data_IF_829001918236
#
_entry.id   IF_829001918236
#
_cell.length_a   1.000
_cell.length_b   1.000
_cell.length_c   1.000
_cell.angle_alpha   90.00
_cell.angle_beta   90.00
_cell.angle_gamma   90.00
#
_symmetry.space_group_name_H-M   'P 1'
#
loop_
_entity.id
_entity.type
_entity.pdbx_description
1 polymer ?
#
# COMPACT_ATOMS: atom_id res chain seq x y z
N UNK A 1 5.51 -48.56 17.69
CA UNK A 1 5.53 -48.01 16.57
C UNK A 1 4.60 -46.96 16.40
N UNK A 2 4.57 -45.64 16.45
CA UNK A 2 4.53 -44.38 16.60
C UNK A 2 4.52 -43.85 15.57
N UNK A 3 3.62 -43.33 14.50
CA UNK A 3 3.51 -42.69 13.29
C UNK A 3 3.41 -41.43 13.09
N UNK A 4 4.44 -40.67 13.06
CA UNK A 4 4.22 -38.93 13.09
C UNK A 4 3.63 -38.64 12.26
N UNK A 5 2.52 -37.96 11.53
CA UNK A 5 2.05 -37.39 11.00
C UNK A 5 2.46 -35.94 10.65
N UNK A 6 3.36 -35.63 9.04
CA UNK A 6 3.83 -34.13 9.08
C UNK A 6 2.55 -33.78 8.84
N UNK A 7 2.11 -32.77 9.56
CA UNK A 7 0.94 -32.03 9.01
C UNK A 7 1.67 -30.96 7.61
N UNK A 8 1.13 -30.78 6.83
CA UNK A 8 1.63 -30.56 5.76
C UNK A 8 0.99 -28.58 5.73
N UNK A 9 1.70 -27.82 6.11
CA UNK A 9 1.69 -26.55 6.18
C UNK A 9 1.55 -25.69 5.64
N UNK A 10 0.61 -26.28 4.18
CA UNK A 10 0.19 -24.97 2.88
C UNK A 10 -0.49 -24.39 3.14
N UNK A 11 -0.04 -23.21 3.93
CA UNK A 11 -0.74 -21.92 3.84
C UNK A 11 -1.39 -21.38 2.87
N UNK A 12 -1.91 -22.38 1.52
CA UNK A 12 -2.54 -21.28 0.69
C UNK A 12 -3.59 -20.72 1.30
N UNK A 13 -3.56 -19.06 1.33
CA UNK A 13 -4.62 -18.10 1.37
C UNK A 13 -5.45 -18.26 -0.18
N UNK A 14 -6.29 -19.20 0.52
CA UNK A 14 -7.50 -19.17 -0.10
C UNK A 14 -8.29 -18.35 -0.36
N UNK A 15 -8.60 -16.88 -1.80
CA UNK A 15 -9.41 -15.79 -1.43
C UNK A 15 -10.74 -16.62 -1.67
N UNK A 16 -11.06 -16.08 -1.01
CA UNK A 16 -13.25 -16.30 -1.41
C UNK A 16 -13.48 -16.23 -2.27
N UNK A 17 -14.00 -17.07 -3.27
CA UNK A 17 -14.60 -17.41 -4.63
C UNK A 17 -15.14 -15.71 -4.99
N UNK A 18 -15.61 -15.49 -3.73
CA UNK A 18 -17.06 -14.25 -3.28
C UNK A 18 -16.47 -12.84 -3.22
N UNK A 19 -15.09 -13.06 -3.06
CA UNK A 19 -14.34 -11.75 -3.05
C UNK A 19 -14.12 -11.03 -4.12
N UNK A 20 -14.80 -9.31 -3.83
CA UNK A 20 -15.22 -8.59 -4.70
C UNK A 20 -13.52 -8.08 -5.38
N UNK A 21 -13.21 -7.66 -6.68
CA UNK A 21 -11.87 -7.22 -7.31
C UNK A 21 -12.12 -6.16 -8.18
N UNK A 22 -11.63 -5.50 -7.76
CA UNK A 22 -11.63 -4.21 -9.59
C UNK A 22 -10.20 -3.83 -10.45
N UNK A 23 -9.41 -4.38 -10.19
CA UNK A 23 -7.73 -4.23 -10.92
C UNK A 23 -8.24 -4.53 -12.51
N UNK A 24 -8.62 -6.03 -12.47
CA UNK A 24 -8.67 -6.92 -13.42
C UNK A 24 -9.97 -5.81 -14.80
N UNK A 25 -11.01 -5.22 -14.18
CA UNK A 25 -12.02 -4.65 -15.27
C UNK A 25 -12.22 -3.26 -15.06
N UNK A 26 -11.40 -2.54 -13.74
CA UNK A 26 -11.62 -1.52 -13.34
C UNK A 26 -12.91 -1.24 -12.85
N UNK A 27 -13.86 -2.49 -12.69
CA UNK A 27 -15.49 -2.46 -12.12
C UNK A 27 -15.41 -3.56 -10.98
N UNK A 28 -16.46 -3.42 -9.97
CA UNK A 28 -16.36 -3.99 -8.49
C UNK A 28 -16.55 -5.55 -9.15
N UNK A 29 -16.00 -6.64 -9.23
CA UNK A 29 -16.61 -8.33 -9.82
C UNK A 29 -15.79 -9.07 -9.05
N UNK A 30 -16.97 -9.99 -8.57
CA UNK A 30 -16.18 -11.46 -8.32
C UNK A 30 -14.92 -12.09 -8.41
N UNK A 31 -14.16 -12.16 -7.81
CA UNK A 31 -12.70 -12.98 -8.26
C UNK A 31 -12.97 -14.57 -9.09
N UNK A 32 -14.06 -15.13 -8.93
CA UNK A 32 -14.71 -16.09 -9.95
C UNK A 32 -14.88 -15.98 -11.37
N UNK A 33 -15.61 -14.94 -11.64
CA UNK A 33 -15.49 -14.13 -12.84
C UNK A 33 -14.86 -13.24 -13.61
N UNK A 34 -13.34 -12.78 -12.81
CA UNK A 34 -12.34 -12.33 -13.80
C UNK A 34 -11.55 -13.47 -14.60
N UNK A 35 -11.19 -13.38 -15.96
CA UNK A 35 -10.56 -14.61 -16.49
C UNK A 35 -8.82 -14.33 -16.00
N UNK A 36 -8.55 -13.01 -15.56
CA UNK A 36 -7.56 -12.80 -15.37
C UNK A 36 -6.66 -13.49 -13.83
N UNK A 37 -5.09 -13.73 -13.76
CA UNK A 37 -4.63 -14.08 -12.97
C UNK A 37 -4.60 -12.89 -11.58
N UNK A 38 -5.49 -12.36 -11.12
CA UNK A 38 -5.54 -12.11 -9.50
C UNK A 38 -5.18 -12.80 -8.42
N UNK A 39 -4.40 -12.40 -7.33
CA UNK A 39 -4.53 -12.68 -5.98
C UNK A 39 -4.73 -11.64 -5.03
N UNK A 40 -5.02 -11.42 -3.94
CA UNK A 40 -5.33 -10.85 -2.48
C UNK A 40 -5.14 -11.03 -1.46
N UNK A 41 -4.53 -9.73 -0.93
CA UNK A 41 -4.21 -10.06 0.21
C UNK A 41 -5.12 -9.32 0.90
N UNK A 42 -6.04 -10.19 1.62
CA UNK A 42 -7.52 -9.96 2.38
C UNK A 42 -7.20 -8.81 3.27
N UNK A 43 -8.63 -8.45 4.06
CA UNK A 43 -8.27 -7.41 4.62
C UNK A 43 -7.97 -8.09 5.99
N UNK A 44 -8.30 -9.16 6.26
CA UNK A 44 -7.91 -9.85 7.77
C UNK A 44 -6.46 -10.07 7.30
N UNK A 45 -5.35 -9.62 6.71
CA UNK A 45 -4.06 -9.90 6.51
C UNK A 45 -3.30 -8.77 7.13
N UNK A 46 -4.05 -7.48 5.98
CA UNK A 46 -4.23 -6.07 6.13
C UNK A 46 -3.96 -5.60 8.00
N UNK A 47 -5.30 -6.37 8.44
CA UNK A 47 -5.77 -5.44 9.64
C UNK A 47 -4.64 -6.28 10.93
N UNK A 48 -4.54 -7.17 10.86
CA UNK A 48 -3.54 -8.47 11.44
C UNK A 48 -2.19 -8.24 11.64
N UNK A 49 -1.62 -6.95 10.42
CA UNK A 49 -0.70 -6.98 10.08
C UNK A 49 0.11 -6.00 11.03
N UNK A 50 0.52 -5.88 12.55
CA UNK A 50 0.67 -4.64 12.94
C UNK A 50 1.95 -3.95 12.51
N UNK A 51 1.89 -2.57 12.41
CA UNK A 51 2.79 -1.75 11.99
C UNK A 51 3.42 -1.63 10.98
N UNK A 52 2.02 -2.42 10.04
CA UNK A 52 2.90 -2.83 8.39
C UNK A 52 2.88 -1.68 7.45
N UNK A 53 4.15 -1.82 6.56
CA UNK A 53 4.39 -1.17 5.60
C UNK A 53 4.17 -1.73 4.40
N UNK A 54 3.81 -0.91 3.54
CA UNK A 54 3.18 -1.84 2.11
C UNK A 54 4.02 -2.77 1.64
N UNK A 55 5.18 -2.45 1.66
CA UNK A 55 6.77 -3.56 1.14
C UNK A 55 6.24 -5.41 2.19
N UNK A 56 6.30 -4.77 3.55
CA UNK A 56 5.79 -6.10 4.08
C UNK A 56 4.47 -6.85 3.93
N UNK A 57 3.63 -6.12 3.54
CA UNK A 57 2.02 -6.64 3.27
C UNK A 57 2.49 -7.22 1.99
N UNK A 58 3.31 -6.15 1.10
CA UNK A 58 3.71 -7.69 -0.64
C UNK A 58 3.84 -9.04 -0.47
N UNK A 59 4.80 -8.78 0.66
CA UNK A 59 5.78 -9.96 0.72
C UNK A 59 5.30 -11.09 1.22
N UNK A 60 3.54 -10.95 1.71
CA UNK A 60 2.76 -12.34 1.88
C UNK A 60 1.94 -13.11 0.43
N UNK A 61 2.29 -11.85 -0.73
CA UNK A 61 2.04 -12.09 -2.14
C UNK A 61 3.61 -13.24 -2.43
N UNK A 62 3.25 -14.40 -2.35
CA UNK A 62 4.01 -15.31 -3.21
C UNK A 62 4.96 -15.04 -4.57
N UNK A 63 3.96 -14.42 -5.38
CA UNK A 63 4.29 -13.93 -6.82
C UNK A 63 5.03 -12.18 -7.16
N UNK A 64 5.15 -12.04 -5.71
CA UNK A 64 5.78 -11.02 -6.18
C UNK A 64 7.53 -11.26 -5.15
N UNK A 65 8.23 -10.60 -5.79
CA UNK A 65 9.94 -10.49 -5.10
C UNK A 65 9.95 -8.89 -4.74
N UNK A 66 10.50 -8.99 -3.35
CA UNK A 66 10.70 -7.69 -2.86
C UNK A 66 12.17 -7.27 -2.22
N UNK A 67 13.13 -6.73 -2.56
CA UNK A 67 14.24 -6.39 -2.04
C UNK A 67 13.66 -4.57 -1.38
N UNK A 68 13.95 -4.90 0.19
CA UNK A 68 13.63 -3.57 0.56
C UNK A 68 15.58 -3.53 1.50
N UNK A 69 15.60 -2.75 1.48
CA UNK A 69 17.34 -1.90 2.20
C UNK A 69 17.17 -1.94 3.72
N UNK A 70 16.46 -2.40 4.19
CA UNK A 70 16.70 -1.93 6.00
C UNK A 70 15.68 -2.51 6.14
N UNK A 71 15.06 -1.33 7.64
CA UNK A 71 14.27 -1.27 8.46
C UNK A 71 12.74 -0.34 7.64
N UNK A 72 11.91 0.29 8.57
CA UNK A 72 10.88 1.13 8.16
C UNK A 72 11.50 2.58 6.96
N UNK A 73 10.38 2.98 6.61
CA UNK A 73 11.07 3.87 5.42
C UNK A 73 12.61 3.73 4.62
N UNK A 74 12.94 2.35 4.63
CA UNK A 74 13.98 2.34 3.86
C UNK A 74 13.58 1.55 1.97
N UNK A 75 14.67 2.32 1.15
CA UNK A 75 14.25 1.81 -0.15
C UNK A 75 13.71 0.34 -0.30
N UNK A 76 12.60 0.16 -1.47
CA UNK A 76 11.91 -1.27 -0.99
C UNK A 76 11.88 -1.32 -2.75
N UNK A 77 12.05 -2.04 -3.63
CA UNK A 77 12.04 -2.20 -4.94
C UNK A 77 11.28 -3.96 -5.28
N UNK A 78 9.93 -3.72 -6.12
CA UNK A 78 8.94 -4.66 -6.41
C UNK A 78 9.45 -5.30 -7.46
N UNK A 79 9.41 -6.86 -7.90
CA UNK A 79 10.00 -7.08 -8.99
C UNK A 79 8.35 -8.39 -9.10
N UNK A 80 8.06 -8.59 -10.13
CA UNK A 80 7.06 -9.31 -10.78
C UNK A 80 7.45 -10.42 -12.14
N UNK A 81 7.25 -11.67 -11.80
CA UNK A 81 8.01 -12.43 -12.89
C UNK A 81 9.46 -12.08 -13.94
N UNK A 82 10.37 -11.69 -12.61
CA UNK A 82 11.67 -10.92 -13.33
C UNK A 82 11.78 -10.30 -14.04
N UNK A 83 10.75 -9.22 -13.85
CA UNK A 83 10.51 -7.86 -15.16
C UNK A 83 11.10 -6.95 -13.52
N UNK A 84 11.74 -5.38 -14.24
CA UNK A 84 12.10 -4.30 -13.55
C UNK A 84 11.15 -3.90 -12.85
N UNK A 85 11.20 -3.39 -11.34
CA UNK A 85 10.35 -2.68 -10.70
C UNK A 85 9.31 -1.32 -11.58
N UNK A 86 10.10 -0.79 -12.49
CA UNK A 86 9.81 0.08 -13.59
C UNK A 86 8.76 -0.52 -13.88
N UNK A 87 8.25 -1.75 -14.25
CA UNK A 87 7.24 -2.24 -15.17
C UNK A 87 5.99 -2.70 -14.29
N UNK A 88 5.92 -2.66 -12.75
CA UNK A 88 5.18 -2.48 -12.34
C UNK A 88 4.40 -1.85 -11.54
N UNK A 89 3.24 -1.15 -11.77
CA UNK A 89 2.55 -0.13 -11.98
C UNK A 89 1.68 -0.21 -10.32
N UNK A 90 1.82 0.56 -9.53
CA UNK A 90 1.09 0.79 -8.29
C UNK A 90 -0.20 1.61 -7.89
N UNK A 91 -1.01 1.65 -7.83
CA UNK A 91 -2.77 2.10 -7.96
C UNK A 91 -2.83 2.25 -6.03
N UNK A 92 -3.65 3.05 -6.43
CA UNK A 92 -4.47 3.13 -4.86
C UNK A 92 -6.38 4.04 -5.77
N UNK A 93 -7.11 3.38 -5.20
CA UNK A 93 -8.32 3.49 -5.99
C UNK A 93 -8.14 3.79 -7.44
N UNK A 94 -7.15 3.62 -8.17
CA UNK A 94 -7.46 3.72 -9.53
C UNK A 94 -6.30 5.15 -9.82
N UNK A 95 -5.85 5.60 -8.48
CA UNK A 95 -4.85 7.23 -8.60
C UNK A 95 -3.20 6.23 -8.58
N UNK A 96 -2.38 6.75 -10.06
CA UNK A 96 -1.49 5.87 -10.35
C UNK A 96 -0.29 6.37 -9.10
N UNK A 97 0.33 5.71 -8.72
CA UNK A 97 1.83 6.14 -7.98
C UNK A 97 3.26 6.12 -8.12
N UNK A 98 3.37 5.61 -9.33
CA UNK A 98 4.30 5.37 -9.84
C UNK A 98 4.71 6.87 -10.60
N UNK A 99 5.90 7.53 -9.59
CA UNK A 99 6.50 8.97 -10.03
C UNK A 99 6.65 9.12 -11.78
N UNK A 100 6.56 9.93 -12.04
CA UNK A 100 6.90 10.26 -13.85
C UNK A 100 8.61 10.47 -13.81
N UNK A 101 8.88 10.67 -12.93
CA UNK A 101 10.39 11.14 -13.21
C UNK A 101 11.25 9.74 -13.06
N UNK A 102 11.22 8.51 -12.20
CA UNK A 102 11.97 7.60 -11.43
C UNK A 102 10.77 6.36 -12.54
N UNK A 103 9.88 6.45 -12.71
CA UNK A 103 8.71 5.15 -12.90
C UNK A 103 7.90 4.47 -12.28
N UNK A 104 8.88 4.36 -10.75
CA UNK A 104 8.44 3.95 -9.48
C UNK A 104 7.70 4.58 -8.63
N UNK A 105 7.11 3.53 -7.70
CA UNK A 105 6.61 4.19 -6.32
C UNK A 105 7.34 3.97 -5.23
N UNK A 106 6.97 5.01 -4.26
CA UNK A 106 7.91 5.07 -3.13
C UNK A 106 7.41 4.20 -2.07
N UNK A 107 7.17 2.83 -2.35
CA UNK A 107 6.13 1.77 -1.51
C UNK A 107 6.70 2.22 0.06
N UNK A 108 7.71 2.49 0.55
CA UNK A 108 8.01 2.58 1.70
C UNK A 108 7.17 4.16 2.49
N UNK A 109 6.81 4.65 1.63
CA UNK A 109 5.96 5.90 2.35
C UNK A 109 4.88 6.35 2.13
N UNK A 110 4.15 4.77 1.65
CA UNK A 110 2.79 4.72 1.37
C UNK A 110 1.86 4.40 2.30
N UNK A 111 0.98 4.97 3.15
CA UNK A 111 0.27 5.13 4.15
C UNK A 111 -0.73 4.04 3.72
N UNK A 112 -0.59 3.11 4.48
CA UNK A 112 -1.49 1.44 4.39
C UNK A 112 -2.61 1.71 5.36
N UNK A 113 -2.38 2.60 6.56
CA UNK A 113 -3.52 2.85 7.58
C UNK A 113 -5.07 2.69 7.22
N UNK A 114 -5.95 3.22 6.30
CA UNK A 114 -6.85 2.93 5.52
C UNK A 114 -7.36 2.11 4.45
N UNK A 115 -6.22 1.30 3.98
CA UNK A 115 -6.32 0.18 2.95
C UNK A 115 -6.81 -0.85 3.25
N UNK A 116 -8.04 -1.76 2.46
CA UNK A 116 -8.70 -2.52 2.82
C UNK A 116 -8.52 -4.13 2.77
N UNK A 117 -7.41 -4.24 1.44
CA UNK A 117 -7.32 -5.27 0.60
C UNK A 117 -6.30 -4.16 -0.28
N UNK A 118 -5.83 -5.73 -0.89
CA UNK A 118 -4.43 -5.40 -1.97
C UNK A 118 -4.44 -6.47 -2.95
N UNK A 119 -4.90 -6.05 -4.14
CA UNK A 119 -4.79 -6.64 -5.43
C UNK A 119 -3.99 -7.08 -6.39
N UNK A 120 -3.77 -7.97 -6.52
CA UNK A 120 -2.23 -8.19 -7.22
C UNK A 120 -2.66 -8.78 -8.56
N UNK A 121 -2.58 -8.13 -9.50
CA UNK A 121 -2.93 -8.66 -11.10
C UNK A 121 -1.56 -8.90 -12.06
N UNK A 122 -1.40 -10.41 -11.90
CA UNK A 122 -0.17 -10.85 -12.76
C UNK A 122 0.04 -10.78 -13.72
N UNK A 123 0.91 -10.42 -14.45
CA UNK A 123 1.32 -10.28 -16.31
C UNK A 123 0.91 -9.40 -16.66
N UNK A 124 1.09 -9.22 -17.91
CA UNK A 124 0.76 -8.13 -18.39
C UNK A 124 -0.78 -7.61 -18.78
N UNK A 125 -0.64 -6.68 -18.48
CA UNK A 125 -2.36 -5.76 -17.86
C UNK A 125 -1.85 -4.28 -19.08
N UNK A 126 -0.91 -4.05 -19.81
CA UNK A 126 -0.72 -2.67 -21.13
C UNK A 126 -2.01 -2.73 -21.51
N UNK A 127 -2.77 -3.49 -21.83
CA UNK A 127 -4.23 -3.31 -22.59
C UNK A 127 -4.87 -2.27 -21.60
N UNK A 128 -4.99 -2.51 -20.32
CA UNK A 128 -5.98 -1.95 -19.71
C UNK A 128 -5.19 -0.55 -19.08
N UNK A 129 -3.69 -0.45 -18.77
CA UNK A 129 -2.81 0.18 -17.81
C UNK A 129 -1.95 0.80 -18.48
N UNK A 130 -1.34 0.54 -19.70
CA UNK A 130 -0.21 0.83 -20.39
C UNK A 130 0.65 0.62 -20.12
N UNK A 131 1.74 1.13 -20.61
CA UNK A 131 3.31 0.02 -20.72
C UNK A 131 3.74 -0.15 -19.36
N UNK A 132 3.95 0.98 -18.29
CA UNK A 132 3.96 0.62 -17.36
C UNK A 132 3.36 -0.58 -16.23
N UNK A 133 2.46 -1.43 -16.91
CA UNK A 133 2.31 -2.56 -16.27
C UNK A 133 2.33 -3.58 -16.86
N UNK A 134 3.49 -4.34 -17.80
CA UNK A 134 3.87 -5.30 -18.19
C UNK A 134 4.37 -5.92 -17.15
N UNK A 135 5.01 -5.96 -15.99
CA UNK A 135 5.09 -6.74 -15.15
C UNK A 135 3.27 -7.24 -14.28
N UNK A 136 2.86 -6.61 -14.20
CA UNK A 136 1.36 -6.52 -13.17
C UNK A 136 1.20 -5.06 -12.98
N UNK A 137 0.34 -5.21 -12.36
CA UNK A 137 -0.56 -4.18 -11.27
C UNK A 137 -0.36 -4.63 -9.97
N UNK A 138 -0.19 -3.52 -9.04
CA UNK A 138 -0.79 -3.47 -7.37
C UNK A 138 -1.62 -2.65 -7.10
N UNK A 139 -2.47 -2.96 -6.62
CA UNK A 139 -4.08 -2.29 -6.75
C UNK A 139 -4.20 -2.16 -5.30
N UNK A 140 -4.11 -0.94 -4.99
CA UNK A 140 -4.68 -0.46 -2.67
C UNK A 140 -5.75 -0.33 -3.16
N UNK A 141 -6.65 -0.80 -2.64
CA UNK A 141 -8.40 -0.73 -2.14
C UNK A 141 -8.38 0.39 -0.71
N UNK A 142 -8.89 2.00 -0.50
CA UNK A 142 -9.02 1.75 0.62
C UNK A 142 -10.51 1.98 1.08
N UNK A 143 -10.46 1.63 2.21
CA UNK A 143 -11.93 1.30 3.12
C UNK A 143 -12.97 1.83 2.90
N UNK A 144 -14.14 2.00 2.62
CA UNK A 144 -15.29 2.62 2.93
C UNK A 144 -16.49 2.07 3.60
N UNK A 145 -16.45 3.49 4.97
CA UNK A 145 -17.30 3.14 5.76
C UNK A 145 -18.53 2.23 5.31
N UNK A 146 -18.88 1.22 6.57
CA UNK A 146 -20.49 0.52 6.70
C UNK A 146 -21.17 0.66 7.98
N UNK A 147 -20.23 1.31 8.74
CA UNK A 147 -21.29 1.52 10.36
C UNK A 147 -20.82 2.93 10.62
N UNK A 148 -21.56 3.76 11.45
CA UNK A 148 -21.33 4.57 12.37
C UNK A 148 -20.42 4.26 13.50
N UNK A 149 -19.18 5.08 13.81
CA UNK A 149 -18.51 5.02 14.98
C UNK A 149 -17.09 5.68 14.59
N UNK A 150 -16.54 5.64 16.20
CA UNK A 150 -15.20 6.21 16.12
C UNK A 150 -14.09 5.16 16.84
N UNK A 151 -12.74 5.33 16.79
CA UNK A 151 -11.73 4.62 17.34
C UNK A 151 -10.66 5.02 17.40
N UNK A 152 -9.71 4.98 18.70
CA UNK A 152 -8.57 4.96 18.52
C UNK A 152 -7.57 3.65 18.74
N UNK A 153 -6.25 3.32 18.52
CA UNK A 153 -6.04 2.66 17.99
C UNK A 153 -4.41 2.59 18.68
N UNK A 154 -3.83 2.17 19.38
CA UNK A 154 -2.13 2.24 19.51
C UNK A 154 -1.36 0.85 19.50
N UNK A 155 -0.11 0.89 18.80
CA UNK A 155 0.30 -0.18 18.73
C UNK A 155 1.63 -0.43 19.13
N UNK A 156 2.51 -1.29 19.16
CA UNK A 156 3.97 -0.81 20.24
C UNK A 156 4.81 -1.61 19.55
N UNK A 157 5.82 -1.86 18.86
CA UNK A 157 6.85 -2.60 18.36
C UNK A 157 8.27 -2.60 18.89
N UNK A 158 9.47 -3.39 18.28
CA UNK A 158 10.79 -3.36 18.44
C UNK A 158 11.22 -1.67 18.30
N UNK A 159 12.67 -1.57 18.82
CA UNK A 159 12.80 -0.62 18.18
C UNK A 159 12.53 0.53 18.29
N UNK A 160 11.72 1.08 19.59
CA UNK A 160 11.19 1.95 20.20
C UNK A 160 9.69 2.59 19.12
N UNK A 161 9.46 1.54 18.45
CA UNK A 161 8.54 1.49 17.45
C UNK A 161 7.10 1.67 17.94
N UNK A 162 6.37 2.78 17.13
CA UNK A 162 4.91 2.65 18.02
C UNK A 162 3.92 3.75 17.29
N UNK A 163 3.02 3.03 16.73
CA UNK A 163 1.92 3.72 15.65
C UNK A 163 0.97 3.87 16.90
N UNK A 164 -0.10 5.16 16.29
CA UNK A 164 -1.37 5.63 16.88
C UNK A 164 -2.17 5.85 15.82
N UNK A 165 -3.23 5.19 15.80
CA UNK A 165 -4.19 5.48 14.44
C UNK A 165 -5.50 6.70 15.89
N UNK A 166 -6.03 7.42 14.66
CA UNK A 166 -7.71 7.89 15.41
C UNK A 166 -8.60 8.17 14.03
N UNK A 167 -9.76 7.65 14.02
CA UNK A 167 -10.60 7.78 13.04
C UNK A 167 -12.39 7.79 13.74
N UNK A 168 -12.56 8.03 12.50
CA UNK A 168 -14.41 8.50 12.89
C UNK A 168 -14.95 8.03 11.18
N UNK A 169 -16.16 7.48 11.42
CA UNK A 169 -16.95 6.80 10.32
C UNK A 169 -18.71 7.30 10.40
N UNK A 170 -18.88 7.41 9.30
CA UNK A 170 -20.74 7.83 9.09
C UNK A 170 -20.65 6.88 8.17
N UNK A 171 -21.75 6.15 8.30
CA UNK A 171 -22.54 5.42 7.40
C UNK A 171 -23.81 5.39 7.45
N UNK A 172 -25.15 6.29 6.79
CA UNK A 172 -26.42 6.19 7.07
C UNK A 172 -26.70 6.33 5.38
N UNK A 173 -28.12 5.60 5.54
CA UNK A 173 -28.56 6.17 4.06
C UNK A 173 -27.92 5.88 3.01
N UNK A 174 -26.80 4.97 2.40
CA UNK A 174 -25.85 5.24 1.75
C UNK A 174 -25.09 6.35 1.21
N UNK A 175 -25.22 7.62 2.59
CA UNK A 175 -23.97 8.47 2.66
C UNK A 175 -22.69 8.07 3.36
N UNK A 176 -21.89 8.01 3.82
CA UNK A 176 -20.55 7.71 3.99
C UNK A 176 -19.91 8.94 4.16
N UNK A 177 -19.10 8.90 5.43
CA UNK A 177 -17.94 9.71 5.64
C UNK A 177 -16.64 8.91 6.48
N UNK A 178 -15.61 9.64 6.36
CA UNK A 178 -14.47 8.68 7.37
C UNK A 178 -12.98 9.93 7.11
N UNK A 179 -12.81 9.94 8.27
CA UNK A 179 -11.41 10.59 8.59
C UNK A 179 -10.63 9.85 9.51
N UNK A 180 -9.62 10.25 8.79
CA UNK A 180 -8.37 9.25 9.85
C UNK A 180 -6.96 9.91 9.84
N UNK A 181 -6.30 9.72 11.00
CA UNK A 181 -5.32 10.29 11.64
C UNK A 181 -4.57 9.68 11.74
N UNK A 182 -2.86 9.50 11.71
CA UNK A 182 -2.20 8.24 12.30
C UNK A 182 -0.41 9.15 12.29
N UNK A 183 0.27 8.35 13.65
CA UNK A 183 1.47 8.50 13.57
C UNK A 183 2.26 7.26 13.48
N UNK A 184 3.19 7.41 12.75
CA UNK A 184 4.18 6.00 13.27
C UNK A 184 5.30 6.53 13.23
N UNK A 185 6.61 6.34 14.46
CA UNK A 185 7.59 6.14 14.86
C UNK A 185 8.43 5.17 14.79
N UNK A 186 9.65 5.89 14.79
CA UNK A 186 10.87 4.09 14.96
C UNK A 186 12.35 4.71 15.13
N UNK A 187 12.63 4.17 16.18
CA UNK A 187 14.06 4.38 16.06
C UNK A 187 15.24 4.12 15.18
N UNK A 188 14.46 3.04 14.49
CA UNK A 188 15.08 1.72 13.55
C UNK A 188 15.85 0.81 14.24
N UNK A 189 16.61 0.35 12.76
CA UNK A 189 17.29 -0.93 13.41
C UNK A 189 18.66 -0.70 12.59
N UNK A 190 19.66 -0.96 13.56
CA UNK A 190 20.77 -0.99 13.13
C UNK A 190 21.66 -1.50 12.02
N UNK A 191 21.45 -1.55 11.27
CA UNK A 191 21.68 -2.62 9.64
C UNK A 191 23.51 -2.48 9.17
N UNK A 192 24.16 -2.46 10.15
CA UNK A 192 25.56 -2.31 10.23
C UNK A 192 26.42 -2.02 11.44
N UNK A 193 27.46 -2.89 11.35
CA UNK A 193 28.40 -3.39 12.62
C UNK A 193 29.36 -1.97 12.55
N UNK A 194 29.69 -1.48 11.83
CA UNK A 194 31.20 -0.76 11.37
C UNK A 194 30.85 0.28 13.12
N UNK A 195 32.52 0.07 13.28
CA UNK A 195 32.61 0.46 14.76
C UNK A 195 32.43 2.06 14.88
N UNK A 196 32.25 2.78 14.61
CA UNK A 196 31.96 4.42 14.16
C UNK A 196 30.12 4.63 13.24
N UNK A 197 29.77 3.41 13.41
CA UNK A 197 28.28 3.80 13.42
C UNK A 197 27.53 4.57 14.10
N UNK A 198 27.25 5.89 14.00
CA UNK A 198 26.19 6.03 14.86
C UNK A 198 24.66 5.33 14.91
N UNK A 199 24.29 5.43 16.11
CA UNK A 199 23.17 4.93 16.35
C UNK A 199 21.83 5.56 15.58
N UNK A 200 20.70 4.97 15.41
CA UNK A 200 19.70 5.45 14.82
C UNK A 200 19.81 5.42 13.00
N UNK A 201 20.36 4.94 12.73
CA UNK A 201 20.01 4.24 11.28
C UNK A 201 18.99 3.84 10.72
N UNK A 202 18.12 3.89 10.19
CA UNK A 202 16.89 3.87 10.43
C UNK A 202 15.46 4.30 10.58
N UNK A 203 15.87 5.40 11.66
CA UNK A 203 14.71 6.35 12.32
C UNK A 203 13.84 6.73 11.44
N UNK A 204 12.50 6.68 11.40
CA UNK A 204 11.55 7.05 10.55
C UNK A 204 10.55 7.61 11.50
N UNK A 205 9.85 8.47 10.85
CA UNK A 205 8.82 9.03 11.46
C UNK A 205 7.59 9.25 10.39
N UNK A 206 6.37 9.10 10.44
CA UNK A 206 5.47 9.47 9.82
C UNK A 206 4.61 9.75 10.07
N UNK A 207 3.70 10.89 9.66
CA UNK A 207 2.07 11.14 10.14
C UNK A 207 1.66 11.43 8.68
N UNK A 208 -0.04 10.98 8.89
CA UNK A 208 -0.79 10.92 7.62
C UNK A 208 -2.00 11.21 8.23
N UNK A 209 -3.00 11.85 7.05
CA UNK A 209 -4.22 12.36 7.04
C UNK A 209 -4.48 11.51 5.87
N UNK A 210 -6.37 11.23 6.31
CA UNK A 210 -7.00 10.69 5.42
C UNK A 210 -8.54 11.47 5.53
N UNK A 211 -9.31 11.91 4.37
CA UNK A 211 -10.81 11.71 4.38
C UNK A 211 -11.06 11.48 3.29
N UNK A 212 -12.90 10.95 3.34
CA UNK A 212 -13.04 10.04 2.35
C UNK A 212 -14.72 10.79 2.53
N UNK A 213 -15.27 11.40 1.84
CA UNK A 213 -17.02 11.50 1.52
C UNK A 213 -17.27 10.87 0.50
N UNK A 214 -18.72 10.48 0.53
CA UNK A 214 -19.45 9.65 -0.80
C UNK A 214 -21.11 9.62 -0.42
N UNK A 215 -21.50 9.20 -1.38
CA UNK A 215 -22.60 9.14 -1.69
C UNK A 215 -22.92 7.71 -2.95
N UNK A 216 -23.60 6.96 -2.11
CA UNK A 216 -23.45 5.48 -2.60
C UNK A 216 -25.27 4.98 -2.75
N UNK A 217 -26.17 5.10 -4.09
CA UNK A 217 -27.20 5.22 -4.30
C UNK A 217 -27.16 3.75 -5.28
N UNK A 218 -28.54 3.16 -5.85
CA UNK A 218 -28.80 2.08 -6.73
C UNK A 218 -28.50 2.74 -8.08
N UNK A 219 -28.81 3.72 -8.27
CA UNK A 219 -28.81 4.49 -9.96
C UNK A 219 -27.56 5.62 -10.32
N UNK A 220 -27.06 6.14 -8.56
CA UNK A 220 -25.65 6.76 -8.83
C UNK A 220 -24.85 6.87 -7.63
N UNK A 221 -23.39 7.23 -7.92
CA UNK A 221 -22.85 7.11 -6.70
C UNK A 221 -21.77 7.64 -7.51
N UNK A 222 -21.31 8.97 -6.18
CA UNK A 222 -19.99 9.84 -6.01
C UNK A 222 -19.13 10.00 -4.74
N UNK A 223 -18.07 10.38 -4.93
CA UNK A 223 -17.11 9.97 -3.63
C UNK A 223 -15.80 11.11 -3.96
N UNK A 224 -15.27 11.65 -3.02
CA UNK A 224 -14.29 12.61 -3.05
C UNK A 224 -13.67 11.69 -1.62
N UNK A 225 -12.09 11.53 -2.39
CA UNK A 225 -10.97 11.10 -1.31
C UNK A 225 -9.95 12.18 -1.46
N UNK A 226 -9.28 12.00 -0.01
CA UNK A 226 -8.27 13.04 -0.03
C UNK A 226 -6.96 12.59 0.86
N UNK A 227 -5.89 12.07 0.55
CA UNK A 227 -5.18 11.75 1.62
C UNK A 227 -3.75 12.53 1.77
N UNK A 228 -3.05 13.00 2.35
CA UNK A 228 -1.67 13.29 3.06
C UNK A 228 -1.06 12.78 3.86
N UNK A 229 0.33 12.35 3.46
CA UNK A 229 0.80 11.58 4.13
C UNK A 229 3.13 12.03 3.92
N UNK A 230 3.03 12.20 5.33
CA UNK A 230 4.18 13.16 5.42
C UNK A 230 5.28 12.61 6.34
N UNK A 231 6.68 12.19 6.05
CA UNK A 231 7.64 12.28 7.20
C UNK A 231 9.05 12.57 6.88
N UNK A 232 10.31 11.73 7.42
CA UNK A 232 11.39 11.93 7.52
C UNK A 232 11.50 9.90 7.62
N UNK A 233 12.58 9.87 6.40
CA UNK A 233 13.32 8.62 6.45
C UNK A 233 14.90 8.80 6.99
N UNK A 234 15.61 8.12 7.71
CA UNK A 234 16.98 8.91 7.89
C UNK A 234 17.90 7.30 7.50
N UNK A 235 18.49 7.01 6.97
CA UNK A 235 19.28 5.89 6.35
C UNK A 235 21.18 5.98 6.38
N UNK A 236 21.53 5.13 6.11
CA UNK A 236 23.63 5.41 6.13
C UNK A 236 23.82 5.11 5.07
N UNK A 237 24.92 6.35 4.80
CA UNK A 237 25.30 6.71 3.68
C UNK A 237 26.78 6.40 4.17
N UNK A 238 27.92 6.14 2.82
CA UNK A 238 29.34 6.00 3.18
C UNK A 238 30.13 6.85 2.93
N UNK A 239 31.20 7.27 3.67
CA UNK A 239 31.86 8.42 3.55
C UNK A 239 33.25 7.98 2.85
N UNK A 240 33.51 8.37 1.80
CA UNK A 240 34.77 7.81 1.21
C UNK A 240 35.49 8.77 1.10
N UNK A 241 37.32 7.92 0.90
CA UNK A 241 38.28 8.97 0.57
C UNK A 241 38.24 9.54 -0.68
N UNK A 242 39.55 10.14 -0.98
CA UNK A 242 39.44 10.08 -2.77
C UNK A 242 39.60 9.19 -3.20
N UNK A 243 40.16 8.15 -3.32
CA UNK A 243 40.34 6.59 -3.76
C UNK A 243 39.37 5.55 -3.66
N UNK A 244 37.87 6.52 -3.55
CA UNK A 244 36.67 5.37 -3.18
C UNK A 244 36.74 4.88 -1.52
N UNK A 245 37.69 4.69 -1.30
CA UNK A 245 37.97 3.41 0.27
C UNK A 245 36.85 4.16 0.84
N UNK A 246 36.42 3.38 1.81
CA UNK A 246 35.17 3.49 2.87
C UNK A 246 35.90 4.07 3.95
N UNK A 247 35.29 5.41 4.34
CA UNK A 247 36.30 5.34 5.38
C UNK A 247 35.70 5.89 6.94
N UNK A 248 34.65 6.31 6.42
CA UNK A 248 33.38 6.24 7.93
C UNK A 248 31.79 5.98 7.00
N UNK A 249 30.46 5.98 8.35
CA UNK A 249 29.38 6.57 8.02
C UNK A 249 28.71 7.70 8.74
N UNK A 250 27.75 8.18 7.87
CA UNK A 250 27.10 8.79 7.95
C UNK A 250 25.34 8.32 8.04
N UNK A 251 25.17 9.53 8.71
CA UNK A 251 23.20 9.32 8.66
C UNK A 251 22.80 10.71 7.62
N UNK A 252 21.84 9.84 6.58
CA UNK A 252 20.93 10.89 6.05
C UNK A 252 19.70 10.58 6.43
N UNK A 253 19.37 12.43 6.12
CA UNK A 253 17.61 11.64 6.70
C UNK A 253 17.19 12.40 4.85
N UNK A 254 16.10 11.54 4.65
CA UNK A 254 15.23 12.16 3.32
C UNK A 254 13.77 12.55 4.03
N UNK A 255 13.23 13.96 3.87
CA UNK A 255 11.76 14.26 4.13
C UNK A 255 11.08 13.60 2.71
N UNK A 256 9.55 13.55 2.71
CA UNK A 256 8.81 12.90 2.07
C UNK A 256 7.53 13.78 2.21
N UNK A 257 6.50 13.72 1.39
CA UNK A 257 5.19 13.83 1.73
C UNK A 257 4.61 13.52 0.34
N UNK A 258 3.46 13.08 0.29
CA UNK A 258 2.30 12.44 -0.96
C UNK A 258 1.36 12.98 -0.25
N UNK A 259 0.62 13.37 -1.90
CA UNK A 259 -0.73 13.82 -1.50
C UNK A 259 -1.37 12.64 -2.46
N UNK A 260 -2.86 12.76 -2.51
CA UNK A 260 -3.69 12.04 -2.91
C UNK A 260 -5.47 13.08 -3.23
N UNK A 261 -5.84 13.57 -4.40
CA UNK A 261 -6.84 14.06 -4.58
C UNK A 261 -7.52 12.71 -5.51
N UNK A 262 -8.74 12.14 -5.32
CA UNK A 262 -9.56 11.55 -6.49
C UNK A 262 -11.32 11.93 -6.15
N UNK A 263 -11.81 11.86 -7.33
CA UNK A 263 -12.92 12.02 -7.66
C UNK A 263 -13.54 10.98 -8.45
N UNK A 264 -14.64 10.60 -7.89
CA UNK A 264 -15.02 9.34 -8.83
C UNK A 264 -16.86 9.53 -8.63
N UNK A 265 -17.34 9.31 -10.01
CA UNK A 265 -19.05 9.46 -9.76
C UNK A 265 -18.97 8.56 -10.91
N UNK A 266 -20.57 7.90 -10.91
CA UNK A 266 -21.25 7.03 -11.61
C UNK A 266 -22.41 7.16 -11.86
N UNK A 267 -23.29 7.28 -12.79
CA UNK A 267 -24.77 7.07 -12.93
C UNK A 267 -25.04 5.98 -13.82
N UNK A 268 -25.90 5.30 -13.29
CA UNK A 268 -26.38 4.16 -14.08
C UNK A 268 -27.88 4.75 -15.30
N UNK A 269 -28.17 4.74 -16.34
CA UNK A 269 -28.69 5.17 -17.10
C UNK A 269 -29.51 4.12 -18.13
N UNK A 270 -29.42 3.25 -17.74
CA UNK A 270 -30.05 1.68 -17.82
C UNK A 270 -29.84 0.63 -16.73
N UNK A 271 -30.38 -0.07 -16.80
CA UNK A 271 -30.01 -1.93 -16.56
C UNK A 271 -28.15 -2.48 -17.66
N UNK A 272 -28.18 -1.73 -18.53
CA UNK A 272 -27.36 -2.30 -19.13
C UNK A 272 -26.02 -1.23 -19.31
N UNK A 273 -26.41 0.05 -19.13
CA UNK A 273 -25.77 1.49 -19.11
C UNK A 273 -25.36 1.81 -18.18
N UNK A 274 -24.19 2.24 -17.62
CA UNK A 274 -23.23 3.36 -16.48
C UNK A 274 -22.31 4.06 -17.36
N UNK A 275 -22.53 5.29 -17.17
CA UNK A 275 -21.82 6.65 -17.15
C UNK A 275 -20.75 6.35 -15.79
N UNK A 276 -19.04 6.05 -15.87
CA UNK A 276 -18.34 6.38 -15.22
C UNK A 276 -17.28 7.69 -15.65
N UNK A 277 -16.94 8.76 -13.84
CA UNK A 277 -16.27 9.32 -14.57
C UNK A 277 -15.10 9.44 -13.38
N UNK A 278 -14.17 9.58 -13.34
CA UNK A 278 -12.85 9.98 -12.39
C UNK A 278 -11.84 11.56 -12.92
N UNK A 279 -11.42 11.75 -11.46
CA UNK A 279 -10.81 13.27 -11.36
C UNK A 279 -10.09 12.42 -10.48
N UNK A 280 -8.37 12.62 -10.85
CA UNK A 280 -7.56 12.16 -9.59
C UNK A 280 -6.15 12.85 -10.27
N UNK A 281 -5.24 13.27 -8.80
CA UNK A 281 -4.06 13.76 -8.89
C UNK A 281 -3.25 13.31 -7.72
N UNK A 282 -2.00 12.90 -8.12
CA UNK A 282 -1.14 12.30 -7.45
C UNK A 282 0.37 13.75 -6.97
N UNK A 283 0.60 13.99 -6.41
CA UNK A 283 1.96 14.49 -6.03
C UNK A 283 2.57 13.73 -4.98
N UNK A 284 4.54 13.48 -5.13
CA UNK A 284 5.14 13.08 -4.45
C UNK A 284 6.28 14.45 -4.29
#
# INVERSE_FOLDING_TARGET
STSVSAQDSSNVVNASLDTLVVTATRSEEKIKDVPARISIIEPQIVEQSPIAELPHLLMSDASIDMLQYGGYGQTASIYMRGTNDTHTLVLRDGVRLNTGSAGTASLSFIDTTDIKQIEVLKGPASVLYGTDAIGGVVQLVSKTPEKTGAFVTGEIGEHSTYKSVIGADLAENGIYAQIRGQRLESDGTQVTDFKDAQVNAGAYDQKGFSAKFGIEKEQYAASVDYSENQGTSTYVDGINDANWNLIGLKNVSQDFKNEIINVKGRVNLSDNFALHARLSQFKD
#
